data_IF_146319058311
#
_entry.id   IF_146319058311
#
_cell.length_a   1.000
_cell.length_b   1.000
_cell.length_c   1.000
_cell.angle_alpha   90.00
_cell.angle_beta   90.00
_cell.angle_gamma   90.00
#
_symmetry.space_group_name_H-M   'P 1'
#
loop_
_entity.id
_entity.type
_entity.pdbx_description
1 polymer ?
#
# COMPACT_ATOMS: atom_id res chain seq x y z
N UNK A 1 16.71 6.46 -12.36
CA UNK A 1 16.23 6.08 -10.81
C UNK A 1 14.75 5.09 -11.12
N UNK A 2 15.51 3.79 -10.55
CA UNK A 2 14.25 2.77 -10.06
C UNK A 2 13.66 2.98 -8.53
N UNK A 3 12.44 3.50 -8.31
CA UNK A 3 11.77 3.27 -7.24
C UNK A 3 10.57 2.30 -7.36
N UNK A 4 11.33 1.24 -6.06
CA UNK A 4 10.16 0.34 -5.62
C UNK A 4 9.21 0.79 -4.79
N UNK A 5 7.83 0.51 -4.79
CA UNK A 5 6.68 1.46 -4.32
C UNK A 5 5.90 0.10 -3.48
N UNK A 6 5.65 0.46 -2.47
CA UNK A 6 4.32 -0.88 -2.19
C UNK A 6 4.28 -0.01 -0.70
N UNK A 7 2.34 -1.04 -0.18
CA UNK A 7 1.75 -0.18 0.72
C UNK A 7 1.31 -1.70 1.13
N UNK A 8 0.09 -1.39 2.66
CA UNK A 8 -1.18 -2.26 3.00
C UNK A 8 -0.20 -3.73 3.12
N UNK A 9 0.87 -3.53 3.94
CA UNK A 9 1.51 -4.67 4.13
C UNK A 9 0.94 -5.44 5.53
N UNK A 10 -0.17 -4.80 6.15
CA UNK A 10 -0.83 -5.14 6.87
C UNK A 10 -0.22 -6.51 8.30
N UNK A 11 0.61 -6.17 8.21
CA UNK A 11 1.47 -7.00 9.54
C UNK A 11 1.76 -8.61 9.07
N UNK A 12 2.24 -8.31 7.48
CA UNK A 12 2.48 -9.97 6.40
C UNK A 12 3.63 -9.68 6.39
N UNK A 13 4.70 -10.64 7.62
CA UNK A 13 5.88 -10.66 7.10
C UNK A 13 6.58 -11.16 6.30
N UNK A 14 6.05 -12.81 6.05
CA UNK A 14 6.55 -13.42 4.70
C UNK A 14 6.49 -12.73 3.45
N UNK A 15 5.43 -11.94 3.04
CA UNK A 15 4.96 -11.15 2.15
C UNK A 15 6.18 -9.99 1.51
N UNK A 16 5.82 -9.01 2.51
CA UNK A 16 7.23 -8.16 3.66
C UNK A 16 8.20 -8.32 2.12
N UNK A 17 8.75 -9.37 2.88
CA UNK A 17 10.23 -10.06 2.88
C UNK A 17 10.42 -10.65 1.31
N UNK A 18 9.58 -11.26 0.73
CA UNK A 18 9.88 -12.08 -0.51
C UNK A 18 9.52 -10.01 -1.84
N UNK A 19 8.88 -9.39 -1.02
CA UNK A 19 8.86 -7.96 -2.23
C UNK A 19 9.64 -7.24 -1.70
N UNK A 20 10.67 -7.06 -0.70
CA UNK A 20 11.74 -6.08 -0.89
C UNK A 20 12.88 -7.33 -1.19
N UNK A 21 12.83 -8.65 -1.40
CA UNK A 21 14.06 -9.42 -1.92
C UNK A 21 13.86 -9.21 -3.68
N UNK A 22 12.54 -9.01 -3.76
CA UNK A 22 11.98 -8.79 -5.60
C UNK A 22 12.83 -7.24 -5.78
N UNK A 23 12.89 -6.37 -5.05
CA UNK A 23 13.06 -5.04 -5.15
C UNK A 23 14.65 -5.08 -5.44
N UNK A 24 15.51 -5.83 -4.54
CA UNK A 24 16.99 -6.17 -4.85
C UNK A 24 17.20 -6.72 -6.23
N UNK A 25 16.25 -7.47 -6.76
CA UNK A 25 17.08 -8.09 -7.54
C UNK A 25 15.96 -7.23 -9.17
N UNK A 26 15.14 -6.10 -8.92
CA UNK A 26 15.16 -5.37 -9.78
C UNK A 26 16.30 -4.63 -9.67
N UNK A 27 17.04 -4.25 -8.79
CA UNK A 27 17.94 -2.78 -8.41
C UNK A 27 17.51 -1.89 -8.42
N UNK A 28 16.77 -2.24 -7.32
CA UNK A 28 15.35 -0.88 -7.02
C UNK A 28 17.01 0.29 -6.33
N UNK A 29 16.27 1.38 -6.12
CA UNK A 29 17.82 2.91 -5.60
C UNK A 29 16.61 2.96 -4.57
N UNK A 30 15.31 3.45 -4.95
CA UNK A 30 15.01 3.95 -3.49
C UNK A 30 13.47 3.27 -3.40
N UNK A 31 13.06 3.17 -2.06
CA UNK A 31 12.12 2.14 -1.71
C UNK A 31 11.29 3.32 -1.13
N UNK A 32 9.87 2.99 -1.39
CA UNK A 32 8.81 3.90 -0.85
C UNK A 32 7.66 2.56 -0.09
N UNK A 33 7.14 3.25 1.12
CA UNK A 33 5.72 2.36 1.76
C UNK A 33 5.08 3.57 2.06
N UNK A 34 3.63 3.18 0.97
CA UNK A 34 2.52 4.15 1.00
C UNK A 34 1.63 3.72 2.47
N UNK A 35 2.60 3.22 3.44
CA UNK A 35 1.52 3.03 4.90
C UNK A 35 0.78 1.65 4.64
N UNK A 36 -0.02 1.76 6.01
CA UNK A 36 -1.08 0.37 6.28
C UNK A 36 0.45 -0.77 6.29
N UNK A 37 1.02 -0.40 7.06
CA UNK A 37 2.49 -1.57 7.63
C UNK A 37 1.44 -2.54 8.54
N UNK A 38 0.59 -1.90 9.45
CA UNK A 38 0.13 -2.83 10.67
C UNK A 38 -1.64 -3.28 10.63
N UNK A 39 -2.02 -3.99 11.44
CA UNK A 39 -3.36 -4.42 11.43
C UNK A 39 -3.49 -5.63 10.30
N UNK A 40 -4.56 -6.48 10.65
CA UNK A 40 -5.06 -7.62 10.07
C UNK A 40 -3.80 -8.55 10.68
N UNK A 41 -2.73 -8.52 10.34
CA UNK A 41 -1.70 -9.73 10.22
C UNK A 41 -0.84 -10.14 11.68
N UNK A 42 -0.02 -10.89 11.53
CA UNK A 42 0.44 -11.53 12.97
C UNK A 42 1.84 -11.01 13.34
N UNK A 43 2.27 -9.59 12.43
CA UNK A 43 3.80 -9.38 13.16
C UNK A 43 4.28 -8.02 12.47
N UNK A 44 3.04 -6.97 13.35
CA UNK A 44 3.07 -5.57 13.05
C UNK A 44 4.02 -4.58 13.54
N UNK A 45 5.41 -5.34 15.06
CA UNK A 45 6.23 -4.97 15.16
C UNK A 45 7.17 -5.44 14.16
N UNK A 46 7.36 -6.36 14.03
CA UNK A 46 8.72 -6.69 12.79
C UNK A 46 8.45 -6.00 11.49
N UNK A 47 7.06 -5.89 11.18
CA UNK A 47 6.73 -5.18 9.50
C UNK A 47 7.35 -3.76 9.95
N UNK A 48 6.92 -2.87 11.30
CA UNK A 48 7.39 -1.84 11.13
C UNK A 48 8.52 -1.55 11.09
N UNK A 49 9.71 -2.30 11.96
CA UNK A 49 10.72 -2.27 12.11
C UNK A 49 11.85 -2.96 10.65
N UNK A 50 10.91 -3.67 9.72
CA UNK A 50 11.58 -3.76 8.68
C UNK A 50 11.73 -2.64 7.80
N UNK A 51 10.11 -1.98 7.54
CA UNK A 51 10.14 -0.80 6.93
C UNK A 51 10.93 0.21 7.20
N UNK A 52 11.10 0.65 8.59
CA UNK A 52 11.99 1.70 8.90
C UNK A 52 13.63 1.46 8.99
N UNK A 53 13.90 0.55 8.61
CA UNK A 53 15.24 -0.08 7.95
C UNK A 53 15.52 -0.39 6.65
N UNK A 54 14.75 -0.65 5.96
CA UNK A 54 14.69 -0.90 4.30
C UNK A 54 14.24 0.19 3.46
N UNK A 55 13.28 1.30 3.76
CA UNK A 55 12.67 2.03 3.33
C UNK A 55 13.26 3.66 3.39
N UNK A 56 13.20 4.15 1.82
CA UNK A 56 13.68 5.29 2.21
C UNK A 56 12.58 6.46 2.63
N UNK A 57 11.39 6.33 2.16
CA UNK A 57 10.25 7.22 2.10
C UNK A 57 9.29 6.24 2.53
N UNK A 58 8.49 6.64 3.97
CA UNK A 58 7.47 6.03 4.59
C UNK A 58 6.07 7.34 5.10
N UNK A 59 5.13 6.71 4.08
CA UNK A 59 3.94 7.71 4.84
C UNK A 59 2.80 6.60 5.42
N UNK A 60 2.06 7.64 6.09
CA UNK A 60 1.19 6.73 7.16
C UNK A 60 -0.43 6.63 6.61
N UNK A 61 -0.76 5.32 6.74
CA UNK A 61 -1.77 4.81 6.33
C UNK A 61 -2.67 4.82 7.41
N UNK A 62 -4.31 4.61 6.89
CA UNK A 62 -5.30 4.57 8.08
C UNK A 62 -5.20 3.40 8.91
N UNK A 63 -4.81 2.41 8.75
CA UNK A 63 -4.64 1.51 9.84
C UNK A 63 -2.96 1.81 11.13
N UNK A 64 -2.29 2.38 10.02
CA UNK A 64 -1.22 3.08 11.06
C UNK A 64 -1.56 3.81 11.70
N UNK A 65 -2.80 5.16 11.84
CA UNK A 65 -3.01 6.27 12.36
C UNK A 65 -4.03 5.64 13.34
N UNK A 66 -4.64 4.68 13.24
CA UNK A 66 -5.72 4.37 14.45
C UNK A 66 -4.51 3.21 14.93
N UNK A 67 -4.06 2.52 14.91
CA UNK A 67 -2.93 1.94 15.96
C UNK A 67 -2.27 2.58 16.50
N UNK A 68 -2.03 3.52 16.15
CA UNK A 68 -1.48 4.82 17.54
C UNK A 68 -2.05 5.96 18.08
N UNK A 69 -3.63 5.60 17.78
CA UNK A 69 -4.37 6.16 18.54
C UNK A 69 -4.87 7.70 17.97
N UNK A 70 -4.48 8.11 16.78
CA UNK A 70 -4.50 9.29 16.50
C UNK A 70 -6.19 9.61 15.56
N UNK A 71 -6.96 8.74 15.40
CA UNK A 71 -8.27 7.85 15.12
C UNK A 71 -8.68 7.17 15.85
N UNK A 72 -10.09 6.83 16.33
CA UNK A 72 -10.81 5.77 16.44
C UNK A 72 -10.96 4.80 15.87
N UNK A 73 -11.21 3.36 15.75
CA UNK A 73 -11.68 2.34 14.90
C UNK A 73 -13.37 2.32 15.17
N UNK A 74 -13.93 2.88 15.48
CA UNK A 74 -15.33 2.26 16.40
C UNK A 74 -16.47 2.78 15.15
N UNK A 75 -16.29 3.75 14.10
CA UNK A 75 -16.79 3.84 13.22
C UNK A 75 -16.46 3.24 11.65
N UNK A 76 -15.62 2.48 11.82
CA UNK A 76 -15.26 1.21 10.99
C UNK A 76 -16.59 0.26 10.95
N UNK A 77 -16.85 0.21 9.91
CA UNK A 77 -18.01 -0.55 8.92
C UNK A 77 -17.88 -2.26 9.50
N UNK A 78 -16.48 -2.36 9.29
CA UNK A 78 -15.95 -3.88 9.65
C UNK A 78 -15.67 -4.33 10.69
N UNK A 79 -16.17 -5.40 11.46
CA UNK A 79 -16.01 -5.59 12.83
C UNK A 79 -14.90 -6.23 13.23
N UNK A 80 -14.44 -7.43 11.92
CA UNK A 80 -12.85 -7.96 11.44
C UNK A 80 -11.96 -7.04 11.65
N UNK A 81 -11.96 -5.81 10.85
CA UNK A 81 -10.80 -4.57 11.16
C UNK A 81 -10.92 -4.44 12.26
N UNK A 82 -12.13 -3.75 13.21
CA UNK A 82 -12.06 -3.08 14.25
C UNK A 82 -11.39 -4.43 15.55
N UNK A 83 -11.36 -5.42 15.47
CA UNK A 83 -10.93 -6.46 16.31
C UNK A 83 -9.24 -6.59 15.82
N UNK A 84 -9.21 -6.40 14.66
CA UNK A 84 -7.94 -7.03 14.38
C UNK A 84 -6.69 -5.48 14.84
N UNK A 85 -7.57 -4.02 15.15
CA UNK A 85 -6.48 -2.89 14.97
C UNK A 85 -6.52 -3.00 16.18
N UNK A 86 -7.25 -3.32 17.16
CA UNK A 86 -7.61 -3.10 18.66
C UNK A 86 -6.49 -4.26 19.00
N UNK A 87 -6.49 -5.38 18.63
CA UNK A 87 -5.42 -6.50 18.86
C UNK A 87 -4.06 -5.86 18.56
N UNK A 88 -3.89 -4.94 16.98
CA UNK A 88 -2.41 -4.40 16.77
C UNK A 88 -1.90 -3.55 17.70
N UNK A 89 -3.01 -2.36 18.41
CA UNK A 89 -2.68 -1.80 19.48
C UNK A 89 -1.91 -2.69 20.91
N UNK A 90 -2.76 -3.31 20.97
CA UNK A 90 -2.09 -4.25 22.78
C UNK A 90 -1.07 -4.58 22.27
N UNK A 91 -0.70 -5.54 21.34
CA UNK A 91 1.11 -5.84 20.79
C UNK A 91 1.76 -5.02 20.56
N UNK A 92 1.48 -3.57 20.19
CA UNK A 92 2.65 -2.65 19.48
C UNK A 92 3.65 -1.89 20.42
N UNK A 93 4.56 -1.77 19.81
CA UNK A 93 5.96 -1.55 21.11
C UNK A 93 5.70 -0.06 20.75
N UNK A 94 6.01 0.37 22.13
CA UNK A 94 6.16 2.07 21.90
C UNK A 94 7.21 2.13 20.89
N UNK A 95 8.32 2.01 20.61
CA UNK A 95 9.32 2.13 19.05
C UNK A 95 8.64 2.24 18.26
N UNK A 96 7.78 1.43 17.79
CA UNK A 96 6.99 0.84 17.00
C UNK A 96 5.89 1.98 16.50
N UNK A 97 5.09 2.66 17.64
CA UNK A 97 4.24 3.45 17.67
C UNK A 97 5.01 5.10 17.49
N UNK A 98 5.70 5.12 17.93
CA UNK A 98 6.56 6.70 18.05
C UNK A 98 7.03 6.42 16.59
N UNK A 99 7.37 5.57 15.95
CA UNK A 99 7.97 5.49 14.48
C UNK A 99 6.67 5.89 13.50
N UNK A 100 5.29 5.25 13.62
CA UNK A 100 4.35 5.53 12.85
C UNK A 100 3.54 6.49 13.13
N UNK A 101 4.09 7.26 14.18
CA UNK A 101 2.88 8.60 15.23
C UNK A 101 4.16 9.96 14.33
N UNK A 102 5.05 9.60 13.67
CA UNK A 102 5.72 10.50 12.87
C UNK A 102 5.48 10.60 11.48
N UNK A 103 5.22 9.85 10.94
CA UNK A 103 4.95 9.45 9.46
C UNK A 103 3.89 10.48 9.23
N UNK A 104 4.40 11.40 7.77
CA UNK A 104 3.47 12.60 7.18
C UNK A 104 2.73 11.47 6.56
N UNK A 105 0.89 11.75 5.77
CA UNK A 105 0.54 12.10 5.25
C UNK A 105 0.63 12.08 3.43
N UNK A 106 1.37 12.71 3.23
CA UNK A 106 1.62 13.34 2.21
C UNK A 106 3.55 13.19 1.44
N UNK A 107 4.04 13.02 0.86
CA UNK A 107 5.23 13.31 0.06
C UNK A 107 5.67 13.55 -1.12
N UNK A 108 6.00 14.49 -1.81
CA UNK A 108 6.34 15.26 -3.08
C UNK A 108 8.34 14.91 -2.84
N UNK A 109 8.12 14.05 -4.18
CA UNK A 109 9.58 13.94 -4.96
C UNK A 109 9.31 14.24 -6.32
N UNK A 110 9.36 15.53 -6.99
CA UNK A 110 9.33 15.79 -8.45
C UNK A 110 9.63 14.54 -9.33
N UNK A 111 9.26 14.22 -10.27
CA UNK A 111 7.94 14.15 -10.73
C UNK A 111 7.02 13.10 -10.16
N UNK A 112 7.28 12.89 -9.15
CA UNK A 112 6.04 11.32 -8.22
C UNK A 112 5.44 12.38 -6.84
N UNK A 113 4.23 11.94 -6.88
CA UNK A 113 3.32 12.62 -5.50
C UNK A 113 2.56 10.97 -4.95
N UNK A 114 3.10 11.20 -3.60
CA UNK A 114 2.76 9.57 -2.52
C UNK A 114 1.45 10.01 -1.52
N UNK A 115 0.76 9.34 -1.67
CA UNK A 115 -0.09 9.31 -0.60
C UNK A 115 -0.78 8.12 -0.62
N UNK A 116 -1.59 7.65 0.82
CA UNK A 116 -1.90 6.44 1.33
C UNK A 116 -3.30 5.88 0.38
N UNK A 117 -4.18 6.86 0.34
CA UNK A 117 -5.38 7.25 -0.08
C UNK A 117 -5.40 7.95 -1.28
N UNK A 118 -6.81 8.78 -0.97
CA UNK A 118 -7.23 10.02 -2.22
C UNK A 118 -6.21 10.97 -1.70
N UNK A 119 -5.65 11.85 -3.10
CA UNK A 119 -4.80 13.20 -2.80
C UNK A 119 -5.80 14.06 -2.62
N UNK A 120 -7.19 13.77 -2.73
CA UNK A 120 -8.12 15.46 -1.87
C UNK A 120 -8.63 15.06 -1.02
N UNK A 121 -7.75 14.97 0.01
CA UNK A 121 -7.78 15.02 1.54
C UNK A 121 -7.31 13.74 2.20
N UNK A 122 -6.28 13.74 2.05
CA UNK A 122 -5.48 12.10 2.47
C UNK A 122 -5.60 11.63 3.83
N UNK A 123 -5.94 12.76 5.31
CA UNK A 123 -6.61 12.18 6.37
C UNK A 123 -8.40 11.53 6.61
N UNK A 124 -8.89 11.75 5.07
CA UNK A 124 -10.24 11.13 5.17
C UNK A 124 -10.59 9.60 4.52
N UNK A 125 -9.23 9.23 3.96
CA UNK A 125 -9.21 7.67 3.82
C UNK A 125 -10.34 7.64 3.09
N UNK A 126 -10.34 8.58 1.96
CA UNK A 126 -11.44 8.03 0.47
C UNK A 126 -10.88 6.78 -0.04
N UNK A 127 -11.61 6.11 -0.81
CA UNK A 127 -11.46 5.07 -1.99
C UNK A 127 -11.15 5.88 -3.25
N UNK A 128 -10.23 5.33 -4.12
CA UNK A 128 -10.25 5.64 -5.22
C UNK A 128 -10.34 4.18 -6.13
N UNK A 129 -11.78 4.15 -6.29
CA UNK A 129 -12.29 2.65 -6.86
C UNK A 129 -12.28 2.42 -8.31
N UNK A 130 -12.93 3.69 -9.00
CA UNK A 130 -13.40 3.56 -9.89
C UNK A 130 -12.85 4.43 -11.26
N UNK A 131 -12.95 4.41 -12.05
CA UNK A 131 -11.83 5.89 -13.05
C UNK A 131 -12.90 7.32 -12.73
N UNK A 132 -13.83 7.58 -12.47
CA UNK A 132 -14.53 8.48 -11.68
C UNK A 132 -13.55 9.22 -10.51
N UNK A 133 -13.52 8.40 -9.60
CA UNK A 133 -12.82 8.55 -8.70
C UNK A 133 -10.80 9.14 -8.66
N UNK A 134 -10.86 8.20 -9.61
CA UNK A 134 -9.35 8.76 -10.67
C UNK A 134 -9.26 9.98 -11.84
N UNK A 135 -10.05 10.08 -11.78
CA UNK A 135 -10.30 11.67 -12.85
C UNK A 135 -10.29 12.91 -11.58
N UNK A 136 -10.89 12.73 -10.50
CA UNK A 136 -11.19 13.73 -9.52
C UNK A 136 -9.74 13.85 -8.90
N UNK A 137 -9.10 12.90 -8.47
CA UNK A 137 -7.96 12.44 -7.76
C UNK A 137 -6.60 13.55 -8.55
N UNK A 138 -6.91 13.47 -10.30
CA UNK A 138 -5.79 14.00 -10.95
C UNK A 138 -5.81 15.75 -11.07
N UNK A 139 -7.10 16.20 -9.92
CA UNK A 139 -7.07 17.85 -9.65
C UNK A 139 -6.18 18.33 -8.31
N UNK A 140 -6.13 17.05 -7.69
CA UNK A 140 -5.46 17.56 -6.29
C UNK A 140 -3.86 17.08 -6.24
N UNK A 141 -2.71 16.99 -7.42
CA UNK A 141 -1.90 17.00 -7.60
C UNK A 141 -1.06 17.37 -9.00
N UNK A 142 0.23 17.83 -8.87
CA UNK A 142 0.53 18.03 -10.71
C UNK A 142 1.49 17.78 -11.09
N UNK A 143 2.43 17.03 -10.03
CA UNK A 143 3.58 15.83 -10.64
C UNK A 143 2.73 14.74 -11.49
N UNK A 144 3.91 14.10 -12.12
CA UNK A 144 3.05 13.27 -13.73
C UNK A 144 2.78 12.16 -13.13
N UNK A 145 3.33 11.54 -11.85
CA UNK A 145 3.16 10.18 -11.44
C UNK A 145 2.33 10.34 -9.89
N UNK A 146 0.95 10.06 -9.74
CA UNK A 146 0.66 9.91 -8.12
C UNK A 146 0.80 8.67 -7.94
N UNK A 147 1.24 8.17 -6.56
CA UNK A 147 1.34 6.83 -6.31
C UNK A 147 0.05 6.41 -5.05
N UNK A 148 -0.90 5.38 -5.01
CA UNK A 148 -1.77 5.07 -3.43
C UNK A 148 -1.94 3.66 -3.53
N UNK A 149 -2.50 3.50 -2.33
CA UNK A 149 -2.39 1.85 -2.04
C UNK A 149 -4.16 2.23 -1.25
N UNK A 150 -4.19 1.73 -0.25
CA UNK A 150 -5.37 1.81 0.34
C UNK A 150 -6.84 0.67 -0.07
N UNK A 151 -6.62 0.86 -1.36
CA UNK A 151 -8.03 -0.39 -2.14
C UNK A 151 -7.65 -1.61 -2.10
N UNK A 152 -6.38 -2.01 -1.99
CA UNK A 152 -5.55 -3.57 -2.31
C UNK A 152 -5.79 -3.82 -3.84
N UNK A 153 -6.16 -2.79 -4.99
CA UNK A 153 -6.31 -3.42 -5.62
C UNK A 153 -5.19 -2.76 -6.66
N UNK A 154 -4.75 -3.10 -7.69
CA UNK A 154 -3.89 -2.85 -8.81
C UNK A 154 -4.48 -1.97 -9.66
N UNK A 155 -3.73 -0.62 -9.91
CA UNK A 155 -4.96 -0.05 -11.31
C UNK A 155 -3.67 0.98 -11.68
N UNK A 156 -3.32 1.51 -12.71
CA UNK A 156 -3.01 2.35 -13.48
C UNK A 156 -4.08 3.12 -14.50
N UNK A 157 -4.35 4.37 -13.52
CA UNK A 157 -5.71 5.61 -14.05
C UNK A 157 -4.57 5.90 -15.37
N UNK A 158 -4.75 6.53 -16.48
CA UNK A 158 -3.76 7.29 -17.31
C UNK A 158 -5.04 8.68 -17.12
N UNK A 159 -4.47 9.31 -17.39
CA UNK A 159 -5.20 10.80 -17.95
C UNK A 159 -3.98 11.64 -19.60
N UNK A 160 -4.82 11.73 -20.27
CA UNK A 160 -4.05 11.57 -21.46
C UNK A 160 -5.21 13.60 -22.04
N UNK A 161 -3.42 14.54 -21.75
CA UNK A 161 -4.18 15.91 -22.05
C UNK A 161 -5.23 15.40 -20.47
N UNK A 162 -6.06 17.07 -20.88
CA UNK A 162 -7.04 17.25 -19.91
C UNK A 162 -8.28 16.87 -19.56
N UNK A 163 -8.83 15.63 -20.83
CA UNK A 163 -9.85 15.17 -20.86
C UNK A 163 -10.57 13.55 -21.40
N UNK A 164 -9.16 13.39 -21.40
CA UNK A 164 -8.85 11.95 -21.88
C UNK A 164 -8.69 11.09 -20.42
N UNK A 165 -9.54 10.21 -20.44
CA UNK A 165 -8.89 9.29 -19.13
C UNK A 165 -9.48 7.69 -19.24
N UNK A 166 -8.78 6.92 -18.91
CA UNK A 166 -8.52 5.47 -19.25
C UNK A 166 -8.14 4.81 -18.07
N UNK A 167 -8.66 3.38 -17.40
CA UNK A 167 -7.92 2.78 -16.91
C UNK A 167 -6.89 1.94 -17.72
N UNK A 168 -5.45 1.51 -17.70
CA UNK A 168 -4.78 0.61 -18.60
C UNK A 168 -5.20 -0.94 -18.37
N UNK A 169 -5.47 -1.33 -19.57
CA UNK A 169 -5.36 -2.62 -19.69
C UNK A 169 -4.08 -3.69 -18.83
N UNK A 170 -3.28 -3.74 -18.90
CA UNK A 170 -2.18 -4.36 -18.72
C UNK A 170 -1.48 -3.30 -17.04
N UNK A 171 -0.63 -3.84 -15.91
CA UNK A 171 -0.39 -3.89 -15.23
C UNK A 171 1.20 -3.18 -15.33
N UNK A 172 1.66 -2.99 -16.58
CA UNK A 172 2.57 -2.11 -17.48
C UNK A 172 2.20 -1.05 -18.27
N UNK A 173 3.58 0.24 -18.08
CA UNK A 173 2.65 1.69 -18.86
C UNK A 173 3.75 2.47 -19.27
N UNK A 174 4.04 2.72 -20.43
CA UNK A 174 5.44 3.59 -20.52
C UNK A 174 4.09 5.08 -20.68
N UNK A 175 4.67 5.58 -19.76
CA UNK A 175 4.39 7.06 -19.92
C UNK A 175 4.86 8.01 -21.00
N UNK A 176 3.80 8.77 -21.99
CA UNK A 176 4.41 9.91 -22.59
C UNK A 176 4.34 11.15 -21.91
N UNK A 177 5.29 11.78 -22.72
CA UNK A 177 5.12 13.26 -22.13
C UNK A 177 3.93 14.18 -22.25
N UNK A 178 2.50 13.60 -22.43
CA UNK A 178 1.56 14.66 -22.25
C UNK A 178 0.63 13.77 -21.39
N UNK A 179 1.17 12.86 -21.07
CA UNK A 179 0.41 11.92 -19.98
C UNK A 179 0.61 11.79 -18.46
N UNK A 180 -0.35 12.07 -17.76
CA UNK A 180 0.11 11.96 -15.99
C UNK A 180 -1.10 10.34 -16.00
N UNK A 181 0.14 10.23 -14.75
CA UNK A 181 -0.64 8.68 -14.29
C UNK A 181 -1.33 8.76 -12.27
N UNK A 182 -1.95 8.14 -12.50
CA UNK A 182 -2.47 7.44 -10.72
C UNK A 182 -2.51 6.19 -10.99
N UNK A 183 -1.28 5.49 -10.25
CA UNK A 183 -1.24 4.06 -9.78
C UNK A 183 -1.43 3.70 -8.44
N UNK A 184 -2.42 2.57 -8.27
CA UNK A 184 -2.52 2.20 -7.07
C UNK A 184 -1.63 0.64 -7.25
N UNK A 185 -0.57 0.57 -6.25
CA UNK A 185 0.40 -0.51 -6.41
C UNK A 185 -0.17 -1.99 -6.04
N UNK A 186 -1.51 -2.03 -5.36
CA UNK A 186 -2.12 -2.81 -5.49
C UNK A 186 -1.84 -3.10 -3.68
N UNK A 187 -1.42 -4.44 -3.00
CA UNK A 187 -1.46 -4.99 -1.34
C UNK A 187 -0.31 -5.84 -1.33
N UNK A 188 0.59 -5.35 -0.77
CA UNK A 188 1.74 -6.33 -0.26
C UNK A 188 1.07 -7.80 0.94
N UNK A 189 0.58 -7.54 1.60
CA UNK A 189 0.16 -8.35 2.58
C UNK A 189 -1.37 -8.91 2.36
N UNK A 190 -2.23 -8.37 1.93
CA UNK A 190 -3.54 -8.92 1.26
C UNK A 190 -4.16 -8.30 0.57
N UNK A 191 -3.99 -8.97 -0.58
CA UNK A 191 -4.44 -8.38 -2.15
C UNK A 191 -5.95 -8.74 -1.88
N UNK A 192 -6.79 -7.72 -2.73
CA UNK A 192 -8.53 -7.67 -2.49
C UNK A 192 -8.76 -8.11 -4.16
N UNK A 193 -7.77 -8.52 -4.97
CA UNK A 193 -8.31 -8.27 -6.65
C UNK A 193 -8.91 -9.93 -7.26
N UNK A 194 -8.62 -11.28 -6.10
CA UNK A 194 -8.91 -12.04 -6.20
C UNK A 194 -7.56 -13.01 -6.44
N UNK A 195 -6.44 -12.00 -6.73
CA UNK A 195 -5.35 -12.62 -6.44
C UNK A 195 -4.15 -13.05 -5.18
N UNK A 196 -3.70 -14.27 -4.92
CA UNK A 196 -3.11 -14.20 -3.59
C UNK A 196 -1.50 -13.81 -3.96
N UNK A 197 -1.33 -13.24 -4.78
CA UNK A 197 0.38 -12.71 -5.16
C UNK A 197 0.38 -11.32 -4.40
N UNK A 198 1.44 -11.51 -3.41
CA UNK A 198 1.82 -10.14 -3.22
C UNK A 198 1.78 -8.62 -4.39
N UNK A 199 1.81 -7.76 -4.01
CA UNK A 199 1.81 -6.56 -4.95
C UNK A 199 2.74 -5.50 -4.81
N UNK A 200 3.45 -5.34 -5.69
CA UNK A 200 4.65 -3.41 -5.70
C UNK A 200 4.27 -2.86 -7.13
N UNK A 201 5.13 -1.74 -7.19
CA UNK A 201 5.08 -1.35 -8.23
C UNK A 201 7.04 -1.10 -8.40
N UNK A 202 7.00 -0.98 -9.67
CA UNK A 202 8.50 -0.58 -10.31
C UNK A 202 7.81 0.48 -10.98
N UNK A 203 8.81 1.45 -10.79
CA UNK A 203 8.60 2.99 -11.21
C UNK A 203 10.31 3.07 -11.94
N UNK A 204 10.27 3.42 -13.23
CA UNK A 204 11.54 4.07 -13.56
C UNK A 204 11.41 5.16 -14.12
N UNK A 205 11.93 6.00 -13.50
CA UNK A 205 12.15 7.70 -14.03
C UNK A 205 12.70 7.70 -14.50
N UNK A 206 13.78 7.36 -15.45
CA UNK A 206 14.72 7.22 -16.73
C UNK A 206 14.02 6.67 -17.84
N UNK A 207 13.49 5.69 -17.45
CA UNK A 207 12.78 5.39 -18.98
C UNK A 207 11.23 5.68 -19.07
N UNK A 208 10.90 6.33 -17.96
CA UNK A 208 9.10 6.42 -17.98
C UNK A 208 8.56 5.44 -17.90
N UNK A 209 8.64 4.65 -17.07
CA UNK A 209 7.73 2.99 -17.32
C UNK A 209 7.24 3.26 -15.87
N UNK A 210 5.76 2.57 -15.67
CA UNK A 210 5.55 1.79 -14.30
C UNK A 210 5.36 0.37 -14.60
N UNK A 211 5.23 -0.48 -13.77
CA UNK A 211 5.45 -1.80 -13.92
C UNK A 211 4.55 -2.64 -11.87
N UNK A 212 3.20 -3.15 -12.63
CA UNK A 212 3.06 -3.75 -10.90
C UNK A 212 3.28 -5.08 -11.60
N UNK A 213 4.36 -5.77 -10.07
CA UNK A 213 4.90 -6.57 -9.98
C UNK A 213 4.58 -7.67 -9.12
N UNK A 214 4.13 -8.87 -9.51
CA UNK A 214 3.41 -9.89 -8.69
C UNK A 214 3.97 -10.89 -7.95
N UNK A 215 3.86 -11.25 -6.85
CA UNK A 215 4.82 -12.50 -6.94
C UNK A 215 4.57 -13.29 -5.54
N UNK A 216 5.10 -14.86 -5.79
CA UNK A 216 4.35 -15.64 -4.34
C UNK A 216 5.41 -15.47 -3.46
N UNK A 217 4.40 -15.92 -2.17
CA UNK A 217 4.94 -16.07 -0.24
C UNK A 217 4.13 -16.70 0.03
N UNK A 218 4.90 -17.51 1.14
CA UNK A 218 4.39 -18.25 2.25
C UNK A 218 3.69 -18.36 2.86
N UNK A 219 2.17 -18.07 1.95
CA UNK A 219 0.45 -17.79 2.46
C UNK A 219 0.44 -18.62 3.78
N UNK A 220 0.97 -19.88 3.94
CA UNK A 220 0.76 -21.07 4.94
C UNK A 220 1.06 -20.69 6.10
N UNK A 221 2.24 -19.88 5.93
CA UNK A 221 3.36 -19.42 7.02
C UNK A 221 2.53 -18.62 8.14
N UNK A 222 2.03 -17.86 7.23
CA UNK A 222 1.01 -16.30 7.87
C UNK A 222 -0.18 -16.90 8.10
N UNK A 223 -0.72 -18.09 6.96
CA UNK A 223 -2.35 -18.36 7.83
C UNK A 223 -1.98 -19.27 9.24
N UNK A 224 -0.98 -19.97 9.44
CA UNK A 224 -0.63 -20.49 10.71
C UNK A 224 0.03 -19.74 11.69
N UNK A 225 0.62 -18.43 11.67
CA UNK A 225 0.81 -17.53 12.60
C UNK A 225 -0.36 -16.68 13.18
N UNK A 226 -1.33 -16.26 12.31
CA UNK A 226 -2.46 -16.32 12.65
C UNK A 226 -3.45 -17.13 13.44
N UNK A 227 -3.52 -18.01 12.90
CA UNK A 227 -4.67 -19.22 13.89
C UNK A 227 -3.64 -18.99 15.76
N UNK A 228 -2.43 -19.50 15.84
CA UNK A 228 -1.94 -19.45 16.73
C UNK A 228 -2.15 -18.10 17.98
N UNK A 229 -2.64 -16.89 17.01
CA UNK A 229 -2.90 -15.51 17.76
C UNK A 229 -3.86 -15.32 18.26
N UNK A 230 -4.67 -16.72 17.36
CA UNK A 230 -6.64 -16.29 17.44
C UNK A 230 -6.97 -15.49 16.66
N UNK A 231 -6.27 -14.80 16.02
CA UNK A 231 -7.19 -13.62 14.86
C UNK A 231 -8.10 -14.13 13.81
N UNK A 232 -9.18 -13.50 13.47
CA UNK A 232 -9.97 -14.52 13.25
C UNK A 232 -10.19 -14.90 11.64
N UNK A 233 -10.38 -16.16 11.62
CA UNK A 233 -10.55 -17.35 10.51
C UNK A 233 -11.11 -16.39 8.87
N UNK A 234 -11.52 -15.62 8.85
CA UNK A 234 -12.06 -14.74 7.89
C UNK A 234 -10.76 -14.05 7.00
N UNK A 235 -9.88 -13.86 8.18
CA UNK A 235 -8.75 -12.36 7.91
C UNK A 235 -8.15 -13.65 7.04
N UNK A 236 -8.16 -14.77 7.86
CA UNK A 236 -6.90 -15.78 7.36
C UNK A 236 -7.28 -16.46 6.12
N UNK A 237 -8.32 -16.80 5.92
CA UNK A 237 -8.94 -17.28 4.61
C UNK A 237 -8.78 -16.61 3.63
N UNK A 238 -9.08 -15.54 3.68
CA UNK A 238 -8.60 -14.21 2.75
C UNK A 238 -7.64 -14.26 2.21
N UNK A 239 -6.36 -14.24 2.64
CA UNK A 239 -5.00 -14.25 1.73
C UNK A 239 -4.96 -15.13 0.62
N UNK A 240 -5.65 -16.54 1.27
CA UNK A 240 -5.43 -17.50 -0.11
C UNK A 240 -5.96 -17.49 -1.14
N UNK A 241 -7.75 -16.41 -1.01
CA UNK A 241 -8.46 -15.95 -1.94
C UNK A 241 -8.15 -15.01 -2.43
N UNK A 242 -6.88 -13.81 -1.81
CA UNK A 242 -7.22 -12.65 -2.98
C UNK A 242 -8.12 -11.50 -2.18
N UNK A 243 -8.87 -11.62 -1.34
CA UNK A 243 -9.88 -11.27 -0.93
C UNK A 243 -9.89 -10.30 -0.02
#
# INVERSE_FOLDING_TARGET
MKYGIFSDIHGNLEALRQVLDSMKRYEVERRVCLGDIVGYGPFPNECVEMVAEQSDVVILGNHDNVAVGRESSEEWNNYNAQRAIKWTRDVLKPVSADFLGQLPYVIIEPPLYFTHASPWSPPDWKYVSRLDDAVDAFSFFSEQIGFIGHTHWPIIAVMEGEQSFRISENLFHTLLPVQRLLVNDGSVGQPRDRNPLASWCLCDTGRMTVEIVRLAYDIGKTQSAMRRLGLAEFLINRLSEGR
#
